data_IF_515294157253
#
_entry.id   IF_515294157253
#
_cell.length_a   1.000
_cell.length_b   1.000
_cell.length_c   1.000
_cell.angle_alpha   90.00
_cell.angle_beta   90.00
_cell.angle_gamma   90.00
#
_symmetry.space_group_name_H-M   'P 1'
#
loop_
_entity.id
_entity.type
_entity.pdbx_description
1 polymer ?
#
# COMPACT_ATOMS: atom_id res chain seq x y z
N UNK A 1 8.06 -13.98 -18.60
CA UNK A 1 8.38 -12.36 -17.92
C UNK A 1 8.55 -12.45 -16.35
N UNK A 2 10.06 -12.34 -16.33
CA UNK A 2 10.52 -12.91 -14.42
C UNK A 2 9.22 -10.88 -14.01
N UNK A 3 9.36 -12.15 -12.60
CA UNK A 3 8.38 -11.34 -11.70
C UNK A 3 8.89 -9.82 -11.58
N UNK A 4 8.06 -8.75 -11.86
CA UNK A 4 8.62 -7.55 -11.69
C UNK A 4 8.99 -7.60 -9.97
N UNK A 5 9.30 -6.48 -9.91
CA UNK A 5 9.78 -5.89 -8.45
C UNK A 5 9.55 -4.61 -7.99
N UNK A 6 8.67 -4.27 -7.19
CA UNK A 6 8.38 -3.24 -6.37
C UNK A 6 9.38 -2.47 -5.08
N UNK A 7 10.17 -1.11 -5.26
CA UNK A 7 10.47 -1.10 -4.57
C UNK A 7 9.90 0.10 -3.98
N UNK A 8 9.62 0.20 -2.70
CA UNK A 8 9.41 1.48 -1.76
C UNK A 8 10.11 1.78 -0.61
N UNK A 9 9.98 2.94 -1.00
CA UNK A 9 10.62 4.22 0.12
C UNK A 9 9.86 4.96 0.91
N UNK A 10 9.50 4.84 2.49
CA UNK A 10 9.32 5.59 3.14
C UNK A 10 10.13 6.56 3.73
N UNK A 11 9.66 8.22 3.35
CA UNK A 11 10.48 9.06 4.09
C UNK A 11 10.22 8.89 5.63
N UNK A 12 11.29 8.54 5.96
CA UNK A 12 11.20 9.13 7.89
C UNK A 12 10.64 10.37 8.61
N UNK A 13 9.62 9.58 9.45
CA UNK A 13 8.71 11.22 9.70
C UNK A 13 9.62 12.26 10.37
N UNK A 14 9.44 13.38 9.76
CA UNK A 14 10.27 14.59 10.48
C UNK A 14 9.69 14.49 11.53
N UNK A 15 11.19 14.90 12.26
CA UNK A 15 11.16 15.05 13.53
C UNK A 15 10.70 16.60 13.59
N UNK A 16 9.67 16.76 14.56
CA UNK A 16 9.28 18.36 14.64
C UNK A 16 9.82 19.05 15.57
N UNK A 17 10.68 19.90 15.23
CA UNK A 17 11.45 20.65 15.84
C UNK A 17 11.04 21.69 17.16
N UNK A 18 10.66 20.63 18.07
CA UNK A 18 10.49 20.94 19.62
C UNK A 18 10.53 20.08 20.47
N UNK A 19 11.49 20.48 21.27
CA UNK A 19 12.28 19.95 22.41
C UNK A 19 13.20 18.75 22.51
N UNK A 20 14.15 19.28 23.26
CA UNK A 20 15.21 18.64 24.05
C UNK A 20 16.28 17.38 23.56
N UNK A 21 17.82 17.47 23.88
CA UNK A 21 18.74 16.55 23.18
C UNK A 21 18.90 15.28 24.11
N UNK A 22 18.15 14.10 23.41
CA UNK A 22 18.39 12.79 23.56
C UNK A 22 18.28 11.79 22.23
N UNK A 23 19.44 11.01 21.67
CA UNK A 23 19.27 9.84 21.16
C UNK A 23 19.36 10.95 19.88
N UNK A 24 20.50 9.65 18.92
CA UNK A 24 20.97 10.27 17.63
C UNK A 24 20.00 8.84 17.62
N UNK A 25 19.11 8.80 16.85
CA UNK A 25 18.37 7.47 16.17
C UNK A 25 18.01 8.02 14.55
N UNK A 26 19.10 7.52 13.92
CA UNK A 26 19.49 8.16 12.66
C UNK A 26 17.99 7.65 12.04
N UNK A 27 17.30 9.03 11.35
CA UNK A 27 16.22 8.81 10.04
C UNK A 27 16.20 7.61 9.27
N UNK A 28 16.34 6.48 9.48
CA UNK A 28 16.55 5.84 8.64
C UNK A 28 15.15 5.17 7.56
N UNK A 29 15.62 5.39 6.40
CA UNK A 29 14.07 5.61 5.25
C UNK A 29 13.91 4.07 5.51
N UNK A 30 12.68 3.60 5.38
CA UNK A 30 12.07 2.64 5.63
C UNK A 30 12.10 2.23 4.43
N UNK A 31 12.37 1.01 3.56
CA UNK A 31 12.66 0.47 2.24
C UNK A 31 11.72 -1.24 2.40
N UNK A 32 10.98 -1.04 1.68
CA UNK A 32 10.38 -2.72 1.50
C UNK A 32 10.86 -3.12 -0.61
N UNK A 33 10.91 -4.25 -0.59
CA UNK A 33 10.78 -4.64 -1.76
C UNK A 33 10.13 -5.90 -1.85
N UNK A 34 9.76 -5.43 -2.61
CA UNK A 34 8.06 -6.82 -3.09
C UNK A 34 7.87 -7.33 -4.60
N UNK A 35 8.02 -8.40 -4.15
CA UNK A 35 7.96 -9.12 -5.63
C UNK A 35 6.75 -9.86 -5.71
N UNK A 36 6.21 -11.04 -6.61
CA UNK A 36 5.09 -11.99 -6.93
C UNK A 36 4.96 -12.93 -5.36
N UNK A 37 6.31 -13.27 -4.86
CA UNK A 37 5.76 -14.44 -3.87
C UNK A 37 5.58 -13.88 -2.23
N UNK A 38 6.09 -12.19 -2.42
CA UNK A 38 5.55 -11.73 -1.39
C UNK A 38 3.93 -11.06 -1.44
N UNK A 39 3.52 -11.20 -2.58
CA UNK A 39 2.17 -10.89 -2.69
C UNK A 39 1.11 -12.01 -2.25
N UNK A 40 1.85 -13.24 -3.17
CA UNK A 40 0.78 -14.79 -2.43
C UNK A 40 0.86 -14.86 -1.22
N UNK A 41 2.36 -14.38 -0.10
CA UNK A 41 2.60 -14.69 1.12
C UNK A 41 2.54 -13.09 1.59
N UNK A 42 1.42 -12.56 2.35
CA UNK A 42 1.80 -10.83 2.10
C UNK A 42 2.40 -10.36 3.75
N UNK A 43 2.70 -11.14 4.65
CA UNK A 43 2.90 -10.80 5.61
C UNK A 43 3.91 -10.01 5.96
N UNK A 44 4.99 -9.95 5.34
CA UNK A 44 5.72 -8.82 5.60
C UNK A 44 4.96 -7.33 5.16
N UNK A 45 4.65 -7.49 3.44
CA UNK A 45 4.08 -6.20 3.50
C UNK A 45 2.40 -5.93 4.01
N UNK A 46 1.79 -6.31 5.19
CA UNK A 46 0.64 -6.42 5.98
C UNK A 46 0.95 -5.78 7.65
N UNK A 47 2.90 -6.37 7.55
CA UNK A 47 3.54 -5.72 8.79
C UNK A 47 4.02 -4.23 8.07
N UNK A 48 4.39 -3.97 6.97
CA UNK A 48 4.94 -2.80 6.71
C UNK A 48 3.38 -1.89 6.51
N UNK A 49 2.62 -2.31 5.53
CA UNK A 49 1.40 -1.09 6.00
C UNK A 49 0.70 -1.21 7.14
N UNK A 50 0.65 -1.92 7.87
CA UNK A 50 0.47 -1.83 9.42
C UNK A 50 1.05 -0.45 10.24
N UNK A 51 2.25 -0.58 10.03
CA UNK A 51 3.51 0.44 10.31
C UNK A 51 3.18 1.43 9.67
N UNK A 52 3.09 1.62 8.71
CA UNK A 52 2.83 3.20 8.45
C UNK A 52 1.10 3.18 8.79
N UNK A 53 0.32 3.01 8.73
CA UNK A 53 -0.83 3.27 9.15
C UNK A 53 -0.80 3.83 10.67
N UNK A 54 -0.01 3.08 11.55
CA UNK A 54 0.12 3.25 12.87
C UNK A 54 0.92 4.78 12.82
N UNK A 55 1.93 4.94 12.29
CA UNK A 55 2.65 6.32 12.30
C UNK A 55 1.93 7.23 11.16
N UNK A 56 0.98 7.23 10.22
CA UNK A 56 0.01 8.10 10.17
C UNK A 56 -1.11 8.28 10.42
N UNK A 57 -2.35 7.47 10.43
CA UNK A 57 -3.49 7.92 11.44
C UNK A 57 -3.47 7.16 12.61
N UNK A 58 -2.74 6.46 13.12
CA UNK A 58 -3.34 6.64 14.47
C UNK A 58 -2.80 7.90 15.07
N UNK A 59 -1.92 8.29 14.43
CA UNK A 59 -1.28 9.62 15.08
C UNK A 59 -2.07 10.79 15.17
N UNK A 60 -3.54 10.94 14.00
CA UNK A 60 -4.32 11.69 13.80
C UNK A 60 -5.23 12.64 14.23
N UNK A 61 -5.28 11.85 15.79
CA UNK A 61 -5.88 12.60 16.50
C UNK A 61 -4.85 13.86 17.38
N UNK A 62 -3.35 13.11 17.80
CA UNK A 62 -2.67 13.68 18.45
C UNK A 62 -2.35 14.95 17.16
N UNK A 63 -1.76 14.98 15.75
CA UNK A 63 -1.82 15.90 15.02
C UNK A 63 -3.02 16.95 14.96
N UNK A 64 -4.35 16.57 14.53
CA UNK A 64 -4.67 17.52 14.83
C UNK A 64 -5.25 18.63 16.32
N UNK A 65 -4.90 17.86 17.43
CA UNK A 65 -4.89 18.43 18.62
C UNK A 65 -4.08 19.55 18.50
N UNK A 66 -2.65 19.29 18.22
CA UNK A 66 -1.66 20.42 17.87
C UNK A 66 -1.70 21.20 16.64
N UNK A 67 -2.49 21.20 15.59
CA UNK A 67 -3.09 22.08 15.09
C UNK A 67 -4.18 23.10 15.43
N UNK A 68 -5.42 22.30 16.48
CA UNK A 68 -6.25 22.67 17.19
C UNK A 68 -5.19 24.27 18.34
N UNK A 69 -4.19 24.21 18.44
CA UNK A 69 -3.53 24.70 19.14
C UNK A 69 -2.32 25.49 18.81
N UNK A 70 -2.37 25.69 17.08
CA UNK A 70 -1.82 26.36 16.29
C UNK A 70 -1.97 28.14 16.38
N UNK A 71 -1.39 29.11 16.36
CA UNK A 71 -1.58 30.58 15.80
C UNK A 71 -2.80 30.14 14.83
N UNK A 72 -3.68 31.05 14.99
CA UNK A 72 -4.90 31.05 13.57
C UNK A 72 -4.50 31.47 11.79
N UNK A 73 -3.21 32.43 12.33
CA UNK A 73 -2.79 32.75 11.17
C UNK A 73 -1.52 31.93 10.46
N UNK A 74 -1.19 31.06 10.94
CA UNK A 74 -0.66 29.90 10.55
C UNK A 74 -1.79 28.47 10.29
N UNK A 75 -2.80 28.54 10.81
CA UNK A 75 -3.18 27.26 10.98
C UNK A 75 -3.49 26.48 9.38
N UNK A 76 -4.08 27.35 8.36
CA UNK A 76 -3.92 26.90 6.86
C UNK A 76 -2.51 26.17 6.42
N UNK A 77 -1.28 27.38 6.45
CA UNK A 77 -0.54 26.52 6.18
C UNK A 77 0.18 25.04 6.78
N UNK A 78 -0.03 25.07 7.63
CA UNK A 78 -0.11 23.63 8.64
C UNK A 78 -1.03 22.62 8.46
N UNK A 79 -2.13 23.12 8.46
CA UNK A 79 -3.06 22.20 7.65
C UNK A 79 -2.72 21.36 6.13
N UNK A 80 -2.36 22.33 5.09
CA UNK A 80 -1.76 22.05 3.68
C UNK A 80 -1.10 21.37 4.12
N UNK A 81 -0.14 21.74 4.80
CA UNK A 81 1.37 20.88 4.88
C UNK A 81 1.40 19.36 5.93
N UNK A 82 0.35 19.29 6.97
CA UNK A 82 -0.01 17.95 7.04
C UNK A 82 -0.25 17.47 6.28
N UNK A 83 -1.40 17.39 5.72
CA UNK A 83 -2.15 16.80 4.61
C UNK A 83 -1.22 16.27 3.46
N UNK A 84 -0.37 17.44 2.72
CA UNK A 84 0.30 17.21 1.70
C UNK A 84 1.85 17.18 1.74
N UNK A 85 2.39 16.91 2.80
CA UNK A 85 3.82 16.03 3.29
C UNK A 85 3.35 14.87 4.36
N UNK A 86 2.68 14.70 4.58
CA UNK A 86 2.14 13.16 5.38
C UNK A 86 1.16 12.39 4.90
N UNK A 87 0.13 13.37 4.98
CA UNK A 87 -1.32 11.88 4.80
C UNK A 87 -1.05 11.59 3.59
N UNK A 88 -1.00 12.49 2.24
CA UNK A 88 -1.08 11.97 0.39
C UNK A 88 0.15 11.27 0.49
N UNK A 89 1.37 11.11 1.09
CA UNK A 89 2.38 10.54 0.17
C UNK A 89 2.51 8.85 0.64
N UNK A 90 2.01 9.21 2.58
CA UNK A 90 1.65 7.81 2.76
C UNK A 90 0.62 6.66 2.19
N UNK A 91 -0.57 7.51 2.35
CA UNK A 91 -1.44 6.62 1.20
C UNK A 91 -1.28 6.23 -0.25
N UNK A 92 -0.46 7.50 -0.79
CA UNK A 92 0.14 6.53 -2.29
C UNK A 92 0.75 5.64 -2.11
N UNK A 93 1.74 5.25 -1.25
CA UNK A 93 2.75 4.40 -1.02
C UNK A 93 2.12 3.59 -0.65
N UNK A 94 1.07 3.37 0.17
CA UNK A 94 0.15 2.27 0.52
C UNK A 94 -0.69 1.68 -0.27
N UNK A 95 -1.22 2.79 -1.64
CA UNK A 95 -2.22 2.50 -2.30
C UNK A 95 -0.75 1.64 -3.50
N UNK A 96 0.25 2.10 -3.96
CA UNK A 96 1.33 1.34 -5.36
C UNK A 96 1.59 0.15 -4.54
N UNK A 97 1.54 -0.23 -3.31
CA UNK A 97 1.64 -1.50 -3.15
C UNK A 97 0.44 -2.51 -3.25
N UNK A 98 -0.58 -1.95 -2.69
CA UNK A 98 -1.41 -2.82 -2.98
C UNK A 98 -2.06 -2.83 -4.41
N UNK A 99 -1.83 -1.66 -5.21
CA UNK A 99 -1.96 -1.85 -6.42
C UNK A 99 -0.80 -2.88 -7.63
N UNK A 100 0.24 -3.31 -7.00
CA UNK A 100 1.22 -3.74 -7.27
C UNK A 100 0.35 -5.69 -7.07
N UNK A 101 0.20 -5.78 -6.24
CA UNK A 101 -0.12 -7.16 -5.70
C UNK A 101 -1.20 -7.46 -6.53
N UNK A 102 -2.16 -6.62 -6.84
CA UNK A 102 -3.43 -6.52 -7.44
C UNK A 102 -3.04 -6.88 -8.94
N UNK A 103 -2.19 -6.08 -9.64
CA UNK A 103 -1.42 -6.46 -11.22
C UNK A 103 -1.07 -7.99 -11.42
N UNK A 104 0.11 -8.76 -9.78
CA UNK A 104 0.66 -9.32 -9.98
C UNK A 104 -0.55 -10.53 -10.03
N UNK A 105 -1.54 -10.72 -9.40
CA UNK A 105 -2.77 -11.29 -9.24
C UNK A 105 -3.32 -11.72 -10.89
N UNK A 106 -3.42 -10.50 -11.45
CA UNK A 106 -3.87 -10.35 -12.46
C UNK A 106 -3.12 -11.33 -13.27
N UNK A 107 -2.04 -10.93 -13.60
CA UNK A 107 -0.95 -11.62 -15.09
C UNK A 107 -0.94 -13.06 -14.26
N UNK A 108 -0.65 -13.31 -13.11
CA UNK A 108 -1.38 -15.18 -12.96
C UNK A 108 -2.32 -15.52 -13.17
N UNK A 109 -3.87 -14.97 -13.11
CA UNK A 109 -4.64 -15.09 -13.89
C UNK A 109 -5.05 -15.24 -15.06
N UNK A 110 -4.23 -14.41 -15.84
CA UNK A 110 -4.20 -14.52 -17.57
C UNK A 110 -2.82 -15.25 -17.90
N UNK A 111 -2.15 -16.20 -17.22
CA UNK A 111 -1.50 -16.81 -17.73
C UNK A 111 -2.11 -18.30 -17.41
N UNK A 112 -3.09 -18.47 -16.14
CA UNK A 112 -3.85 -19.76 -16.18
C UNK A 112 -5.04 -19.92 -17.21
N UNK A 113 -5.24 -18.95 -17.88
CA UNK A 113 -6.35 -18.52 -18.63
C UNK A 113 -6.12 -19.12 -19.62
N UNK A 114 -4.50 -18.56 -20.45
CA UNK A 114 -4.53 -18.56 -21.39
C UNK A 114 -3.58 -20.45 -21.76
N UNK A 115 -3.70 -21.37 -21.13
CA UNK A 115 -3.33 -22.22 -21.11
C UNK A 115 -1.86 -22.87 -20.57
N UNK A 116 -0.91 -21.48 -20.37
CA UNK A 116 0.25 -22.08 -19.96
C UNK A 116 1.33 -22.05 -20.85
N UNK A 117 1.45 -21.07 -21.44
CA UNK A 117 3.14 -20.78 -22.04
C UNK A 117 3.89 -20.34 -21.16
N UNK A 118 5.52 -20.59 -21.11
CA UNK A 118 6.06 -20.62 -20.12
C UNK A 118 6.02 -21.04 -18.45
N UNK A 119 6.61 -22.72 -18.71
CA UNK A 119 7.73 -22.94 -18.42
C UNK A 119 7.97 -24.05 -17.38
N UNK A 120 8.34 -25.20 -17.91
CA UNK A 120 8.78 -26.69 -18.31
C UNK A 120 7.13 -27.58 -18.11
N UNK A 121 7.18 -27.45 -19.37
CA UNK A 121 6.23 -28.77 -20.32
C UNK A 121 7.53 -30.28 -19.72
N UNK A 122 7.61 -30.59 -18.84
CA UNK A 122 8.49 -31.75 -18.49
C UNK A 122 8.42 -32.40 -19.87
N UNK A 123 9.55 -32.45 -20.70
CA UNK A 123 9.45 -33.12 -22.05
C UNK A 123 8.34 -33.80 -22.28
N UNK A 124 7.09 -33.97 -22.65
CA UNK A 124 6.11 -34.59 -22.83
C UNK A 124 6.42 -36.51 -22.65
N UNK A 125 6.07 -36.39 -21.17
CA UNK A 125 5.77 -37.59 -20.50
C UNK A 125 5.00 -38.37 -21.31
N UNK A 126 5.53 -39.44 -21.81
CA UNK A 126 4.57 -40.44 -22.24
C UNK A 126 3.55 -40.99 -21.06
N UNK A 127 2.35 -40.98 -21.32
CA UNK A 127 1.58 -40.83 -20.19
C UNK A 127 1.16 -42.96 -19.64
N UNK A 128 1.93 -43.60 -20.51
CA UNK A 128 2.50 -45.13 -20.18
C UNK A 128 3.77 -45.08 -19.32
N UNK A 129 4.60 -44.05 -19.09
CA UNK A 129 5.59 -44.18 -18.06
C UNK A 129 5.38 -43.26 -16.55
N UNK A 130 4.06 -42.53 -16.48
CA UNK A 130 3.72 -41.98 -15.74
C UNK A 130 2.59 -41.85 -15.81
N UNK A 131 1.37 -42.76 -14.78
CA UNK A 131 -0.24 -42.69 -14.88
C UNK A 131 -0.80 -41.55 -14.16
N UNK A 132 0.21 -40.60 -13.26
CA UNK A 132 -0.17 -39.79 -12.37
C UNK A 132 0.06 -38.05 -12.82
N UNK A 133 0.62 -38.28 -14.22
CA UNK A 133 0.94 -36.30 -14.85
C UNK A 133 -0.15 -35.74 -14.89
N UNK A 134 -1.41 -36.08 -15.16
CA UNK A 134 -2.40 -35.26 -15.79
C UNK A 134 -2.93 -34.87 -14.12
N UNK A 135 -2.90 -35.98 -12.99
CA UNK A 135 -3.16 -35.70 -11.72
C UNK A 135 -2.57 -34.74 -11.39
N UNK A 136 -1.09 -34.66 -11.16
CA UNK A 136 -0.37 -33.94 -10.53
C UNK A 136 -0.13 -31.84 -11.33
N UNK A 137 -0.12 -32.18 -12.71
CA UNK A 137 -0.87 -30.90 -13.57
C UNK A 137 -2.21 -30.37 -12.65
N UNK A 138 -2.80 -31.25 -13.20
CA UNK A 138 -4.59 -30.72 -12.28
C UNK A 138 -4.12 -29.79 -10.80
N UNK A 139 -2.96 -30.29 -9.97
CA UNK A 139 -3.06 -30.31 -8.70
C UNK A 139 -2.34 -28.61 -9.04
N UNK A 140 -1.72 -28.66 -9.28
CA UNK A 140 -0.60 -27.29 -9.42
C UNK A 140 -1.09 -26.50 -10.47
N UNK A 141 -2.63 -26.98 -11.41
CA UNK A 141 -3.42 -25.56 -11.31
C UNK A 141 -4.22 -25.17 -10.28
N UNK A 142 -5.03 -26.05 -9.52
CA UNK A 142 -5.98 -26.09 -8.39
C UNK A 142 -5.34 -24.86 -7.25
N UNK A 143 -4.20 -25.81 -6.93
CA UNK A 143 -3.04 -24.47 -6.05
C UNK A 143 -2.67 -23.10 -6.49
N UNK A 144 -2.27 -23.02 -7.87
CA UNK A 144 -2.32 -21.54 -8.46
C UNK A 144 -3.28 -20.90 -8.36
N UNK A 145 -4.35 -21.39 -9.00
CA UNK A 145 -5.51 -20.40 -8.97
C UNK A 145 -5.82 -20.09 -7.29
N UNK A 146 -5.96 -20.83 -6.17
CA UNK A 146 -5.91 -20.90 -5.53
C UNK A 146 -5.15 -19.63 -4.65
N UNK A 147 -3.82 -19.49 -5.54
CA UNK A 147 -3.20 -18.66 -4.69
C UNK A 147 -3.64 -17.20 -5.05
N UNK A 148 -4.48 -17.14 -6.42
CA UNK A 148 -4.98 -16.07 -6.78
C UNK A 148 -5.78 -15.37 -6.36
N UNK A 149 -6.75 -16.99 -6.18
CA UNK A 149 -7.78 -16.20 -4.82
C UNK A 149 -7.74 -15.61 -3.80
N UNK A 150 -6.76 -15.96 -3.41
CA UNK A 150 -5.90 -15.46 -2.07
C UNK A 150 -5.72 -14.12 -1.86
N UNK A 151 -4.70 -13.91 -2.83
CA UNK A 151 -4.33 -12.57 -3.47
C UNK A 151 -5.09 -11.56 -3.91
N UNK A 152 -6.14 -11.58 -4.57
CA UNK A 152 -7.28 -10.96 -4.48
C UNK A 152 -8.26 -10.58 -3.81
N UNK A 153 -8.69 -11.74 -2.91
CA UNK A 153 -9.29 -11.50 -1.39
C UNK A 153 -8.77 -10.47 -0.62
N UNK A 154 -7.28 -10.72 -0.41
CA UNK A 154 -6.54 -9.73 -0.30
C UNK A 154 -6.28 -8.16 -0.64
N UNK A 155 -6.19 -8.14 -1.49
CA UNK A 155 -5.77 -6.81 -2.21
C UNK A 155 -7.75 -6.00 -2.30
N UNK A 156 -8.98 -6.79 -2.02
CA UNK A 156 -9.95 -6.40 -1.97
C UNK A 156 -10.04 -6.08 -0.31
N UNK A 157 -9.40 -6.47 0.53
CA UNK A 157 -9.79 -6.22 1.62
C UNK A 157 -8.86 -5.24 2.25
N UNK A 158 -7.28 -5.31 1.60
CA UNK A 158 -6.20 -3.82 1.91
C UNK A 158 -7.33 -2.60 1.32
N UNK A 159 -7.83 -2.48 0.29
CA UNK A 159 -8.58 -1.62 0.01
C UNK A 159 -9.82 -1.13 0.59
N UNK A 160 -10.46 -1.93 0.81
CA UNK A 160 -11.37 -1.49 1.74
C UNK A 160 -11.23 -0.77 3.06
N UNK A 161 -10.01 -1.30 3.42
CA UNK A 161 -9.17 -1.06 5.01
C UNK A 161 -8.77 0.35 4.83
N UNK A 162 -8.34 0.90 3.72
CA UNK A 162 -7.62 1.88 2.95
C UNK A 162 -8.92 3.13 3.05
N UNK A 163 -9.39 2.43 2.12
CA UNK A 163 -10.80 3.57 2.16
C UNK A 163 -11.38 3.97 3.32
N UNK A 164 -11.55 3.16 4.78
CA UNK A 164 -12.29 3.61 5.93
C UNK A 164 -11.27 4.39 6.35
N UNK A 165 -10.09 4.16 6.35
CA UNK A 165 -9.14 5.15 6.98
C UNK A 165 -9.25 6.28 6.04
N UNK A 166 -8.95 6.24 4.85
CA UNK A 166 -9.28 7.86 4.27
C UNK A 166 -10.22 8.71 5.03
N UNK A 167 -11.28 8.24 4.57
CA UNK A 167 -12.26 8.70 4.93
C UNK A 167 -12.49 9.16 6.67
N UNK A 168 -12.04 8.11 7.34
CA UNK A 168 -11.65 8.67 8.89
C UNK A 168 -11.12 9.70 9.07
N UNK A 169 -9.94 9.51 8.51
CA UNK A 169 -8.64 10.63 8.91
C UNK A 169 -9.01 12.03 8.35
N UNK A 170 -10.03 12.00 6.80
CA UNK A 170 -9.90 13.34 6.34
C UNK A 170 -10.97 13.84 7.44
N UNK A 171 -12.27 12.93 7.96
CA UNK A 171 -13.19 13.43 8.37
C UNK A 171 -12.64 14.50 9.36
N UNK A 172 -11.67 13.57 10.51
CA UNK A 172 -10.67 14.72 11.22
C UNK A 172 -10.24 15.40 11.19
N UNK A 173 -9.68 15.39 10.01
CA UNK A 173 -8.89 16.77 9.60
C UNK A 173 -9.25 17.77 9.03
N UNK A 174 -10.86 17.43 8.30
CA UNK A 174 -11.64 18.66 8.09
C UNK A 174 -12.31 18.97 9.04
N UNK A 175 -12.76 18.53 10.36
CA UNK A 175 -12.82 19.09 11.33
C UNK A 175 -12.15 20.27 12.71
N UNK A 176 -11.08 20.04 11.69
CA UNK A 176 -10.04 20.97 12.05
C UNK A 176 -9.94 22.54 11.01
N UNK A 177 -9.29 21.62 9.82
CA UNK A 177 -9.06 22.44 8.96
C UNK A 177 -9.75 22.63 7.55
N UNK A 178 -10.95 22.50 7.89
CA UNK A 178 -11.98 22.39 7.23
C UNK A 178 -12.98 23.57 7.28
N UNK A 179 -12.71 24.58 8.16
CA UNK A 179 -13.26 25.96 7.84
C UNK A 179 -12.43 26.68 7.34
N UNK A 180 -11.57 26.70 6.62
CA UNK A 180 -10.34 27.24 6.23
C UNK A 180 -10.61 27.14 4.33
N UNK A 181 -11.41 28.41 3.47
CA UNK A 181 -11.22 28.06 2.46
C UNK A 181 -10.34 28.18 1.41
N UNK A 182 -9.08 28.38 1.84
CA UNK A 182 -7.60 27.71 1.29
C UNK A 182 -7.23 26.22 1.54
N UNK A 183 -7.62 25.81 2.26
CA UNK A 183 -7.30 24.49 2.74
C UNK A 183 -8.12 23.58 1.37
N UNK A 184 -9.31 23.69 1.68
CA UNK A 184 -10.50 23.08 0.79
C UNK A 184 -9.65 22.97 -1.05
N UNK A 185 -9.31 24.51 -1.18
CA UNK A 185 -9.04 24.69 -2.75
C UNK A 185 -7.95 23.87 -2.95
N UNK A 186 -6.60 23.67 -1.79
CA UNK A 186 -5.39 23.00 -1.83
C UNK A 186 -5.57 21.61 -1.89
N UNK A 187 -6.41 21.21 -1.42
CA UNK A 187 -6.85 19.76 -0.76
C UNK A 187 -6.92 19.37 -2.51
N UNK A 188 -8.50 19.89 -2.85
CA UNK A 188 -8.67 19.41 -4.01
C UNK A 188 -7.79 19.30 -5.39
N UNK A 189 -6.90 20.21 -5.63
CA UNK A 189 -5.56 20.67 -6.37
C UNK A 189 -4.68 19.57 -6.41
N UNK A 190 -4.31 19.24 -4.94
CA UNK A 190 -3.44 18.26 -4.73
C UNK A 190 -4.24 16.74 -4.72
N UNK A 191 -5.47 16.43 -4.61
CA UNK A 191 -6.00 15.08 -5.26
C UNK A 191 -6.10 14.92 -6.44
N UNK A 192 -6.70 15.89 -7.27
CA UNK A 192 -6.61 15.97 -8.85
C UNK A 192 -5.39 15.88 -9.27
N UNK A 193 -3.96 16.65 -8.98
CA UNK A 193 -3.27 16.53 -9.58
C UNK A 193 -2.26 15.05 -9.73
N UNK A 194 -3.11 13.98 -8.62
CA UNK A 194 -2.73 12.62 -8.64
C UNK A 194 -3.85 11.64 -9.32
N UNK A 195 -4.98 12.05 -9.87
CA UNK A 195 -5.73 11.11 -10.42
C UNK A 195 -5.62 11.53 -12.28
N UNK A 196 -4.55 12.18 -12.64
CA UNK A 196 -3.96 12.56 -14.05
C UNK A 196 -3.10 12.14 -14.05
#
# INVERSE_FOLDING_TARGET
MPGGQLTVEVPAPRADTGSGPSGAHGAANRRITINRDGCVNPSLIESFLRELRRTTDNVVNQRTNDLQNAPAQELGARCVDYVGSTLLPAWHIRGQVIDFCATQASQIRASLQLGGDESHVPAAVDPTVNPYVTVEEQERHRARLGDVMKMENWVANQREIERILQRTTLARVNSVCGQLDEFASQVQALTDRRNN
#
